data_IF_165644604904
#
_entry.id   IF_165644604904
#
_cell.length_a   1.000
_cell.length_b   1.000
_cell.length_c   1.000
_cell.angle_alpha   90.00
_cell.angle_beta   90.00
_cell.angle_gamma   90.00
#
_symmetry.space_group_name_H-M   'P 1'
#
loop_
_entity.id
_entity.type
_entity.pdbx_description
1 polymer ?
#
# COMPACT_ATOMS: atom_id res chain seq x y z
N UNK A 1 21.95 5.27 15.55
CA UNK A 1 22.59 6.10 14.77
C UNK A 1 22.41 7.65 14.68
N UNK A 2 23.54 8.43 14.30
CA UNK A 2 23.08 9.57 13.93
C UNK A 2 22.99 9.53 12.68
N UNK A 3 21.69 10.91 12.10
CA UNK A 3 21.62 11.07 10.81
C UNK A 3 21.84 12.33 10.88
N UNK A 4 22.14 12.95 9.72
CA UNK A 4 22.86 13.96 8.88
C UNK A 4 21.55 14.76 8.14
N UNK A 5 20.97 15.64 8.43
CA UNK A 5 20.09 16.10 7.16
C UNK A 5 21.29 17.39 6.21
N UNK A 6 20.87 16.75 5.16
CA UNK A 6 21.71 17.57 3.44
C UNK A 6 20.60 17.70 2.71
N UNK A 7 19.59 18.03 2.72
CA UNK A 7 18.33 18.74 2.29
C UNK A 7 18.54 20.23 2.15
N UNK A 8 19.00 21.24 2.58
CA UNK A 8 19.56 22.39 2.39
C UNK A 8 20.79 22.67 1.26
N UNK A 9 21.72 22.13 1.96
CA UNK A 9 23.10 22.08 1.07
C UNK A 9 23.14 21.39 -0.41
N UNK A 10 22.04 20.56 -0.72
CA UNK A 10 21.70 19.90 -1.91
C UNK A 10 20.86 21.00 -2.64
N UNK A 11 19.84 21.60 -1.70
CA UNK A 11 19.22 22.68 -2.42
C UNK A 11 19.73 23.97 -2.95
N UNK A 12 20.50 24.75 -2.30
CA UNK A 12 21.77 25.42 -2.65
C UNK A 12 22.78 25.57 -3.85
N UNK A 13 23.16 23.82 -3.93
CA UNK A 13 24.31 23.50 -4.92
C UNK A 13 23.13 23.36 -6.15
N UNK A 14 21.44 22.72 -6.16
CA UNK A 14 20.82 22.66 -7.22
C UNK A 14 20.66 24.29 -7.71
N UNK A 15 20.59 25.22 -7.14
CA UNK A 15 20.05 26.54 -7.66
C UNK A 15 21.05 27.21 -8.13
N UNK A 16 22.58 26.78 -7.71
CA UNK A 16 24.05 27.74 -8.45
C UNK A 16 24.13 26.74 -9.35
N UNK A 17 24.13 25.45 -9.44
CA UNK A 17 23.82 24.87 -10.83
C UNK A 17 22.43 25.22 -11.97
N UNK A 18 21.50 25.66 -11.71
CA UNK A 18 20.84 25.70 -12.32
C UNK A 18 21.40 27.60 -12.86
N UNK A 19 21.34 28.16 -12.17
CA UNK A 19 22.01 29.57 -12.18
C UNK A 19 23.26 29.50 -13.37
N UNK A 20 24.53 28.48 -12.99
CA UNK A 20 25.14 28.51 -14.00
C UNK A 20 25.68 27.87 -15.35
N UNK A 21 24.18 27.11 -15.58
CA UNK A 21 23.29 26.64 -16.53
C UNK A 21 22.75 27.93 -17.42
N UNK A 22 22.42 29.08 -17.05
CA UNK A 22 21.97 29.98 -17.46
C UNK A 22 22.27 30.91 -17.71
N UNK A 23 23.21 31.17 -16.87
CA UNK A 23 24.50 31.97 -17.34
C UNK A 23 25.12 31.73 -18.47
N UNK A 24 25.52 30.00 -18.93
CA UNK A 24 26.06 29.69 -19.84
C UNK A 24 25.20 30.02 -21.06
N UNK A 25 23.83 29.81 -20.98
CA UNK A 25 22.89 29.70 -21.65
C UNK A 25 22.84 31.33 -22.38
N UNK A 26 22.71 32.15 -21.50
CA UNK A 26 22.60 33.91 -21.78
C UNK A 26 24.13 34.15 -22.16
N UNK A 27 24.91 33.64 -21.97
CA UNK A 27 26.77 34.03 -22.45
C UNK A 27 26.82 33.70 -23.90
N UNK A 28 26.10 32.45 -24.41
CA UNK A 28 26.12 32.39 -25.36
C UNK A 28 25.01 32.95 -26.87
N UNK A 29 24.51 34.14 -26.32
CA UNK A 29 23.86 34.99 -27.52
C UNK A 29 24.62 35.23 -28.24
N UNK A 30 23.80 34.95 -29.31
CA UNK A 30 23.89 35.27 -30.99
C UNK A 30 24.77 34.19 -31.91
N UNK A 31 23.85 32.71 -31.87
CA UNK A 31 24.12 32.39 -33.41
C UNK A 31 22.21 32.37 -33.47
N UNK A 32 21.75 33.27 -34.87
CA UNK A 32 20.54 33.21 -34.86
C UNK A 32 20.13 31.15 -35.55
N UNK A 33 19.23 30.70 -34.72
CA UNK A 33 18.60 29.35 -34.67
C UNK A 33 17.21 29.68 -34.48
N UNK A 34 16.14 30.55 -34.93
CA UNK A 34 14.58 30.33 -34.84
C UNK A 34 14.47 28.66 -35.69
N UNK A 35 14.38 28.15 -35.19
CA UNK A 35 14.39 26.58 -36.43
C UNK A 35 14.02 25.15 -35.57
N UNK A 36 14.48 24.55 -34.25
CA UNK A 36 15.23 23.71 -33.56
C UNK A 36 14.36 23.30 -32.45
N UNK A 37 12.93 23.99 -32.18
CA UNK A 37 12.15 23.09 -31.70
C UNK A 37 10.58 22.93 -32.28
N UNK A 38 10.88 22.54 -33.42
CA UNK A 38 9.36 22.48 -34.41
C UNK A 38 10.06 21.27 -35.35
N UNK A 39 10.14 20.28 -35.12
CA UNK A 39 10.26 18.95 -35.72
C UNK A 39 8.91 18.17 -35.17
N UNK A 40 8.20 18.30 -37.20
CA UNK A 40 6.81 17.81 -37.09
C UNK A 40 7.16 16.24 -36.28
N UNK A 41 5.59 15.80 -36.00
CA UNK A 41 5.26 14.89 -35.62
C UNK A 41 5.51 13.99 -36.25
N UNK A 42 5.75 12.91 -35.93
CA UNK A 42 5.71 11.17 -36.66
C UNK A 42 5.28 10.83 -35.52
N UNK A 43 3.94 10.01 -35.34
CA UNK A 43 2.97 8.96 -34.49
C UNK A 43 4.14 8.50 -33.71
N UNK A 44 3.83 9.07 -32.46
CA UNK A 44 3.90 8.75 -30.87
C UNK A 44 2.79 9.54 -30.28
N UNK A 45 1.74 9.02 -29.63
CA UNK A 45 1.04 9.27 -29.07
C UNK A 45 1.00 9.88 -28.00
N UNK A 46 1.31 11.40 -28.25
CA UNK A 46 1.26 12.78 -27.42
C UNK A 46 0.25 12.53 -26.51
N UNK A 47 0.22 11.97 -26.01
CA UNK A 47 -0.63 11.78 -24.18
C UNK A 47 -0.27 13.25 -23.76
N UNK A 48 -0.59 14.46 -23.57
CA UNK A 48 -1.21 16.01 -22.25
C UNK A 48 -0.92 15.12 -21.61
N UNK A 49 0.18 15.24 -21.36
CA UNK A 49 -0.15 14.37 -19.80
C UNK A 49 -0.69 15.21 -18.75
N UNK A 50 -1.93 14.87 -18.56
CA UNK A 50 -3.02 15.46 -17.62
C UNK A 50 -2.13 15.62 -16.12
N UNK A 51 -1.75 16.91 -15.56
CA UNK A 51 -1.78 16.76 -14.23
C UNK A 51 -2.64 16.56 -13.33
N UNK A 52 -2.15 15.05 -12.58
CA UNK A 52 -2.95 15.12 -11.55
C UNK A 52 -4.11 14.19 -11.35
N UNK A 53 -4.20 13.38 -11.73
CA UNK A 53 -4.96 12.53 -11.80
C UNK A 53 -4.37 11.26 -11.01
N UNK A 54 -4.88 11.22 -9.72
CA UNK A 54 -4.23 10.32 -8.76
C UNK A 54 -4.99 8.46 -9.26
N UNK A 55 -3.95 8.23 -9.72
CA UNK A 55 -4.70 6.15 -10.32
C UNK A 55 -5.84 6.08 -9.14
N UNK A 56 -6.77 5.29 -10.59
CA UNK A 56 -7.86 4.62 -9.57
C UNK A 56 -8.26 4.58 -8.46
N UNK A 57 -6.96 3.89 -8.39
CA UNK A 57 -6.24 2.46 -6.86
C UNK A 57 -6.36 3.43 -5.62
N UNK A 58 -5.77 5.05 -5.81
CA UNK A 58 -5.28 5.65 -4.89
C UNK A 58 -7.10 6.19 -4.41
N UNK A 59 -7.87 6.43 -4.91
CA UNK A 59 -8.94 6.44 -3.88
C UNK A 59 -9.55 5.54 -3.63
N UNK A 60 -9.36 4.38 -3.77
CA UNK A 60 -9.59 2.92 -3.37
C UNK A 60 -9.05 3.17 -1.92
N UNK A 61 -7.71 3.10 -1.81
CA UNK A 61 -6.83 3.14 -0.34
C UNK A 61 -7.89 4.71 0.23
N UNK A 62 -8.13 5.80 0.27
CA UNK A 62 -8.63 6.95 0.48
C UNK A 62 -10.03 6.27 1.37
N UNK A 63 -10.79 5.55 0.34
CA UNK A 63 -11.75 4.70 0.98
C UNK A 63 -11.74 3.93 2.29
N UNK A 64 -10.31 3.09 2.24
CA UNK A 64 -10.44 2.06 2.85
C UNK A 64 -9.96 2.82 4.16
N UNK A 65 -8.84 3.78 4.13
CA UNK A 65 -9.00 4.51 5.27
C UNK A 65 -9.77 5.05 5.88
N UNK A 66 -10.67 5.63 5.20
CA UNK A 66 -12.19 6.16 5.78
C UNK A 66 -12.41 5.07 6.96
N UNK A 67 -13.02 3.87 5.76
CA UNK A 67 -13.71 2.52 6.92
C UNK A 67 -12.27 2.19 7.71
N UNK A 68 -11.15 2.10 7.76
CA UNK A 68 -10.42 1.51 8.83
C UNK A 68 -10.69 2.83 9.84
N UNK A 69 -10.96 3.78 9.82
CA UNK A 69 -10.83 4.95 10.62
C UNK A 69 -12.32 4.81 11.91
N UNK A 70 -13.41 5.16 10.94
CA UNK A 70 -14.46 4.49 11.01
C UNK A 70 -14.69 3.19 11.82
N UNK A 71 -14.13 2.25 11.71
CA UNK A 71 -14.37 0.93 12.08
C UNK A 71 -13.72 1.14 13.53
N UNK A 72 -12.79 1.85 13.71
CA UNK A 72 -11.78 1.55 15.07
C UNK A 72 -12.77 3.09 16.25
N UNK A 73 -13.57 3.66 15.76
CA UNK A 73 -14.63 4.77 16.67
C UNK A 73 -15.32 3.73 16.89
N UNK A 74 -16.31 2.98 16.16
CA UNK A 74 -16.91 1.60 16.31
C UNK A 74 -16.62 1.00 17.60
N UNK A 75 -15.43 0.24 16.85
CA UNK A 75 -14.80 -0.58 18.17
C UNK A 75 -14.80 -0.37 19.85
N UNK A 76 -14.22 0.99 19.98
CA UNK A 76 -14.26 1.87 20.94
C UNK A 76 -15.15 2.29 21.46
N UNK A 77 -16.45 2.80 20.94
CA UNK A 77 -17.84 3.05 21.30
C UNK A 77 -18.14 1.51 21.76
N UNK A 78 -18.36 0.56 21.18
CA UNK A 78 -18.76 -0.63 21.36
C UNK A 78 -17.87 -1.17 23.12
N UNK A 79 -16.42 -1.16 22.85
CA UNK A 79 -15.24 -1.12 24.28
C UNK A 79 -16.66 -0.30 25.46
N UNK A 80 -17.02 0.92 25.28
CA UNK A 80 -17.22 1.59 26.52
C UNK A 80 -19.18 1.02 26.67
N UNK A 81 -19.04 0.08 25.63
CA UNK A 81 -21.21 -0.37 26.08
C UNK A 81 -21.13 -1.85 26.66
N UNK A 82 -19.97 -2.31 26.16
CA UNK A 82 -19.44 -3.64 26.52
C UNK A 82 -19.23 -3.55 28.31
N UNK A 83 -18.77 -2.65 28.56
CA UNK A 83 -18.28 -2.26 29.91
C UNK A 83 -19.25 -1.63 30.56
N UNK A 84 -20.15 -0.67 29.96
CA UNK A 84 -21.27 -0.39 30.49
C UNK A 84 -22.22 -1.39 31.27
N UNK A 85 -22.51 -2.58 30.02
CA UNK A 85 -23.54 -3.77 30.59
C UNK A 85 -22.73 -4.70 31.26
N UNK A 86 -21.69 -4.80 31.07
CA UNK A 86 -21.16 -5.61 32.42
C UNK A 86 -20.90 -5.16 33.68
N UNK A 87 -21.33 -3.86 33.99
CA UNK A 87 -21.54 -2.94 35.41
C UNK A 87 -23.14 -3.29 35.93
N UNK A 88 -23.00 -3.72 37.10
CA UNK A 88 -24.44 -4.08 38.05
C UNK A 88 -24.79 -2.30 37.80
N UNK A 89 -26.06 -2.59 37.11
CA UNK A 89 -27.05 -1.45 37.31
C UNK A 89 -28.56 -1.72 37.31
N UNK A 90 -29.21 -1.49 38.50
CA UNK A 90 -30.56 -2.01 38.98
C UNK A 90 -31.65 -0.72 38.01
N UNK A 91 -31.36 -0.13 37.15
CA UNK A 91 -32.10 0.58 36.27
C UNK A 91 -33.09 0.39 35.08
N UNK A 92 -33.15 -0.94 35.11
CA UNK A 92 -33.81 -1.67 34.05
C UNK A 92 -33.04 -1.41 32.48
N UNK A 93 -31.98 -0.63 32.37
CA UNK A 93 -31.55 -0.43 30.78
C UNK A 93 -30.53 -1.57 29.90
N UNK A 94 -30.83 -2.37 30.93
CA UNK A 94 -29.95 -4.03 30.27
C UNK A 94 -30.41 -4.02 29.04
N UNK A 95 -31.71 -3.92 28.87
CA UNK A 95 -32.19 -3.99 27.23
C UNK A 95 -31.82 -3.25 26.62
N UNK A 96 -31.73 -1.96 27.32
CA UNK A 96 -31.29 -0.77 25.90
C UNK A 96 -29.79 -0.81 25.38
N UNK A 97 -29.08 -1.64 26.62
CA UNK A 97 -27.21 -1.46 25.94
C UNK A 97 -27.63 -2.61 25.07
N UNK A 98 -28.25 -3.94 25.88
CA UNK A 98 -28.37 -5.06 24.71
C UNK A 98 -28.65 -4.76 23.09
N UNK A 99 -29.47 -4.09 23.06
CA UNK A 99 -30.25 -3.47 21.66
C UNK A 99 -28.72 -2.82 21.07
N UNK A 100 -27.87 -1.90 21.31
CA UNK A 100 -27.08 -0.74 21.02
C UNK A 100 -26.10 -1.48 20.87
N UNK A 101 -25.66 -2.75 21.99
CA UNK A 101 -24.59 -3.59 21.29
C UNK A 101 -24.80 -4.52 20.22
N UNK A 102 -26.07 -4.79 19.66
CA UNK A 102 -26.76 -5.51 18.83
C UNK A 102 -26.24 -4.66 17.48
N UNK A 103 -27.01 -3.70 17.56
CA UNK A 103 -26.64 -2.19 16.48
C UNK A 103 -25.27 -2.39 16.14
N UNK A 104 -24.59 -1.76 16.77
CA UNK A 104 -23.13 -1.02 16.57
C UNK A 104 -22.40 -2.25 16.06
N UNK A 105 -22.38 -3.87 16.89
CA UNK A 105 -22.33 -4.99 16.28
C UNK A 105 -22.17 -5.50 14.87
N UNK A 106 -23.48 -4.78 14.25
CA UNK A 106 -23.92 -5.17 13.33
C UNK A 106 -23.18 -4.16 12.16
N UNK A 107 -23.56 -2.82 12.29
CA UNK A 107 -22.67 -1.50 11.82
C UNK A 107 -20.88 -1.98 11.76
N UNK A 108 -20.23 -2.82 12.60
CA UNK A 108 -18.84 -2.87 12.34
C UNK A 108 -18.84 -4.19 10.83
N UNK A 109 -19.48 -4.92 11.30
CA UNK A 109 -19.61 -6.43 10.40
C UNK A 109 -19.42 -5.55 9.17
N UNK A 110 -20.95 -4.87 9.05
CA UNK A 110 -21.09 -4.07 7.58
C UNK A 110 -20.08 -3.63 7.35
N UNK A 111 -19.05 -2.76 7.81
CA UNK A 111 -18.40 -1.66 7.93
C UNK A 111 -16.99 -2.58 7.24
N UNK A 112 -17.13 -4.03 8.03
CA UNK A 112 -16.00 -4.60 7.40
C UNK A 112 -16.36 -5.11 6.24
N UNK A 113 -17.33 -5.56 6.07
CA UNK A 113 -17.50 -6.21 4.35
C UNK A 113 -17.49 -4.58 3.27
N UNK A 114 -17.90 -3.71 3.60
CA UNK A 114 -17.87 -2.94 2.72
C UNK A 114 -16.05 -2.33 2.31
N UNK A 115 -15.39 -2.20 3.65
CA UNK A 115 -14.11 -2.60 3.18
C UNK A 115 -13.07 -3.36 2.26
N UNK A 116 -14.05 -5.01 2.66
CA UNK A 116 -13.76 -6.17 1.83
C UNK A 116 -13.75 -5.93 0.36
N UNK A 117 -14.99 -5.30 0.13
CA UNK A 117 -15.73 -5.09 -1.36
C UNK A 117 -14.56 -4.25 -1.64
N UNK A 118 -14.30 -3.25 -1.39
CA UNK A 118 -13.48 -2.57 -1.84
C UNK A 118 -11.98 -2.63 -2.25
N UNK A 119 -11.54 -3.40 -1.21
CA UNK A 119 -10.51 -4.41 -1.57
C UNK A 119 -10.14 -5.01 -2.54
N UNK A 120 -11.49 -6.28 -3.03
CA UNK A 120 -11.53 -6.68 -4.07
C UNK A 120 -11.93 -6.33 -5.12
N UNK A 121 -12.28 -5.08 -5.06
CA UNK A 121 -12.58 -4.20 -6.33
C UNK A 121 -11.24 -3.99 -6.96
N UNK A 122 -10.30 -3.40 -5.94
CA UNK A 122 -9.05 -3.59 -6.29
C UNK A 122 -8.60 -4.33 -7.17
N UNK A 123 -8.44 -5.46 -6.99
CA UNK A 123 -7.88 -6.72 -7.74
C UNK A 123 -8.74 -6.71 -9.06
N UNK A 124 -9.69 -6.90 -9.12
CA UNK A 124 -10.07 -6.66 -10.79
C UNK A 124 -10.30 -5.70 -11.71
N UNK A 125 -9.36 -4.57 -10.53
CA UNK A 125 -8.54 -3.43 -11.66
C UNK A 125 -7.16 -3.59 -11.96
N UNK A 126 -6.19 -4.51 -11.28
CA UNK A 126 -5.48 -4.37 -11.58
C UNK A 126 -4.67 -5.26 -13.01
N UNK A 127 -5.78 -6.12 -13.72
CA UNK A 127 -5.54 -6.71 -15.18
C UNK A 127 -5.76 -5.73 -16.70
N UNK A 128 -6.26 -4.84 -15.95
CA UNK A 128 -6.52 -4.02 -17.75
C UNK A 128 -5.19 -2.67 -17.06
N UNK A 129 -4.22 -2.81 -18.73
CA UNK A 129 -3.75 -1.81 -18.68
C UNK A 129 -3.10 -0.55 -17.42
N UNK A 130 -1.98 -1.13 -16.96
CA UNK A 130 -1.23 -0.59 -15.55
C UNK A 130 0.16 -0.88 -15.93
N UNK A 131 0.96 0.62 -16.12
CA UNK A 131 2.67 0.47 -16.02
C UNK A 131 2.71 -0.93 -15.45
N UNK A 132 3.62 -1.68 -15.47
CA UNK A 132 4.10 -2.99 -14.79
C UNK A 132 4.77 -2.28 -12.87
N UNK A 133 5.20 -1.04 -13.69
CA UNK A 133 5.69 -0.17 -12.11
C UNK A 133 4.35 0.06 -11.06
N UNK A 134 3.16 0.97 -11.97
CA UNK A 134 2.23 0.63 -11.03
C UNK A 134 1.47 -0.23 -10.50
N UNK A 135 1.61 -1.58 -11.17
CA UNK A 135 1.01 -2.95 -10.70
C UNK A 135 1.06 -3.36 -9.74
N UNK A 136 3.12 -3.20 -10.00
CA UNK A 136 3.77 -3.67 -8.58
C UNK A 136 3.41 -2.67 -7.28
N UNK A 137 3.17 -1.79 -7.39
CA UNK A 137 2.66 -0.41 -6.06
C UNK A 137 1.22 -0.98 -5.79
N UNK A 138 0.08 -0.97 -6.54
CA UNK A 138 -1.18 -1.21 -6.58
C UNK A 138 -1.18 -2.90 -5.29
N UNK A 139 -0.05 -3.63 -5.91
CA UNK A 139 -0.02 -4.55 -5.56
C UNK A 139 0.26 -4.88 -3.43
N UNK A 140 1.24 -4.02 -3.89
CA UNK A 140 2.25 -3.66 -2.36
C UNK A 140 1.01 -3.11 -1.64
N UNK A 141 0.59 -2.34 -1.89
CA UNK A 141 -0.31 -1.53 -1.28
C UNK A 141 -1.95 -2.56 -0.80
N UNK A 142 -2.58 -2.92 -1.64
CA UNK A 142 -3.25 -4.01 -1.49
C UNK A 142 -3.45 -4.75 -0.44
N UNK A 143 -1.67 -5.15 -0.20
CA UNK A 143 -1.24 -6.28 0.84
C UNK A 143 -1.61 -5.51 2.17
N UNK A 144 -0.38 -3.90 2.34
CA UNK A 144 -0.87 -3.68 3.46
C UNK A 144 -2.49 -3.25 3.82
N UNK A 145 -2.73 -2.41 3.07
CA UNK A 145 -5.05 -2.95 3.46
C UNK A 145 -5.27 -3.98 3.60
N UNK A 146 -5.28 -5.03 3.50
CA UNK A 146 -5.62 -6.76 3.63
C UNK A 146 -5.05 -7.10 4.98
N UNK A 147 -3.23 -6.68 5.65
CA UNK A 147 -3.07 -7.03 6.38
C UNK A 147 -3.79 -6.42 7.66
N UNK A 148 -3.75 -5.09 7.37
CA UNK A 148 -4.46 -4.04 8.30
C UNK A 148 -5.76 -4.54 8.63
N UNK A 149 -6.60 -4.44 7.72
CA UNK A 149 -8.12 -5.13 7.34
C UNK A 149 -7.94 -6.27 8.85
N UNK A 150 -7.08 -7.38 8.09
CA UNK A 150 -6.68 -8.69 9.23
C UNK A 150 -6.92 -8.69 10.30
N UNK A 151 -5.50 -7.79 10.87
CA UNK A 151 -5.20 -7.35 12.05
C UNK A 151 -6.45 -6.65 12.86
N UNK A 152 -7.03 -6.01 12.47
CA UNK A 152 -8.27 -5.19 12.92
C UNK A 152 -9.68 -6.24 13.13
N UNK A 153 -9.55 -7.01 12.49
CA UNK A 153 -10.49 -7.89 12.29
C UNK A 153 -10.40 -9.15 13.31
N UNK A 154 -9.06 -9.43 13.73
CA UNK A 154 -8.45 -10.46 14.67
C UNK A 154 -8.51 -9.39 15.77
N UNK A 155 -8.45 -8.18 16.56
CA UNK A 155 -8.43 -7.69 17.24
C UNK A 155 -10.07 -7.69 17.75
N UNK A 156 -10.94 -6.99 16.88
CA UNK A 156 -12.28 -7.30 17.03
C UNK A 156 -12.96 -8.38 17.82
N UNK A 157 -12.67 -9.19 16.90
CA UNK A 157 -13.18 -10.99 17.14
C UNK A 157 -12.63 -11.31 18.72
N UNK A 158 -11.25 -11.26 19.21
CA UNK A 158 -10.79 -11.05 20.48
C UNK A 158 -11.61 -10.42 21.49
N UNK A 159 -12.09 -9.28 21.34
CA UNK A 159 -12.68 -8.08 22.04
C UNK A 159 -13.90 -8.97 22.34
N UNK A 160 -14.83 -9.42 21.42
CA UNK A 160 -15.66 -9.91 21.27
C UNK A 160 -15.81 -11.16 22.08
N UNK A 161 -15.02 -12.20 21.89
CA UNK A 161 -14.83 -13.41 22.22
C UNK A 161 -14.50 -13.07 23.91
N UNK A 162 -14.01 -12.03 24.30
CA UNK A 162 -13.47 -11.73 25.67
C UNK A 162 -15.13 -11.42 26.16
N UNK A 163 -15.68 -10.02 25.95
CA UNK A 163 -16.97 -9.76 26.30
C UNK A 163 -17.68 -11.12 26.57
N UNK A 164 -18.08 -11.98 25.10
CA UNK A 164 -19.12 -13.62 25.61
C UNK A 164 -18.38 -14.14 26.81
N UNK A 165 -17.40 -14.21 27.13
CA UNK A 165 -17.09 -15.10 28.33
C UNK A 165 -17.07 -14.49 29.62
N UNK A 166 -17.26 -12.86 29.57
CA UNK A 166 -17.60 -12.14 30.46
C UNK A 166 -18.91 -12.24 31.33
N UNK A 167 -19.84 -11.81 30.33
CA UNK A 167 -21.25 -12.12 30.02
C UNK A 167 -22.02 -13.83 30.35
N UNK A 168 -21.19 -14.39 30.00
CA UNK A 168 -21.56 -16.13 30.60
C UNK A 168 -21.25 -16.22 32.02
N UNK A 169 -19.79 -15.85 32.31
CA UNK A 169 -19.50 -15.94 33.83
C UNK A 169 -20.62 -15.04 34.13
N UNK A 170 -21.01 -13.98 34.02
CA UNK A 170 -21.92 -13.28 35.38
C UNK A 170 -23.17 -13.69 35.58
N UNK A 171 -23.75 -14.74 34.28
CA UNK A 171 -24.83 -15.24 34.09
C UNK A 171 -24.99 -16.84 34.76
N UNK A 172 -23.73 -17.19 34.74
CA UNK A 172 -23.58 -18.92 35.24
C UNK A 172 -22.99 -18.59 36.70
N UNK A 173 -22.41 -17.58 37.17
CA UNK A 173 -21.62 -17.78 38.26
C UNK A 173 -20.47 -18.19 37.56
N UNK A 174 -18.93 -17.92 38.56
CA UNK A 174 -17.55 -18.32 38.24
C UNK A 174 -17.55 -19.67 37.63
N UNK A 175 -18.02 -20.19 36.47
CA UNK A 175 -17.51 -21.13 36.16
C UNK A 175 -16.41 -21.19 35.93
N UNK A 176 -15.67 -22.22 36.77
CA UNK A 176 -14.64 -22.56 36.92
C UNK A 176 -13.62 -23.36 35.36
N UNK A 177 -13.49 -22.50 34.21
CA UNK A 177 -13.01 -22.73 32.84
C UNK A 177 -11.39 -22.46 32.84
N UNK A 178 -10.89 -23.86 33.15
CA UNK A 178 -9.35 -23.97 33.08
C UNK A 178 -8.79 -23.46 32.08
N UNK A 179 -8.34 -22.21 32.46
CA UNK A 179 -7.55 -21.34 32.07
C UNK A 179 -5.63 -21.80 32.41
N UNK A 180 -5.76 -23.10 33.56
CA UNK A 180 -4.59 -23.47 33.41
C UNK A 180 -4.12 -24.49 32.54
N UNK A 181 -5.97 -25.48 32.48
CA UNK A 181 -5.01 -25.92 30.58
C UNK A 181 -4.51 -25.49 29.97
N UNK A 182 -4.77 -23.84 29.45
CA UNK A 182 -3.96 -23.23 28.88
C UNK A 182 -2.96 -22.76 28.50
N UNK A 183 -2.23 -22.60 30.23
CA UNK A 183 -1.12 -22.47 30.16
C UNK A 183 0.27 -23.53 31.00
N UNK A 184 -0.73 -24.78 30.78
CA UNK A 184 -0.17 -25.88 31.02
C UNK A 184 0.33 -26.30 29.54
N UNK A 185 0.08 -25.86 28.79
CA UNK A 185 0.11 -25.69 27.27
C UNK A 185 1.46 -24.81 27.10
N UNK A 186 1.43 -23.99 27.57
CA UNK A 186 2.09 -22.80 27.43
C UNK A 186 3.64 -23.10 27.84
N UNK A 187 3.20 -23.84 29.10
CA UNK A 187 4.53 -24.39 29.41
C UNK A 187 6.25 -24.87 28.27
N UNK A 188 5.56 -25.48 26.86
CA UNK A 188 6.24 -26.07 25.77
C UNK A 188 6.32 -25.39 24.38
N UNK A 189 6.04 -23.99 24.90
CA UNK A 189 5.94 -23.57 23.07
C UNK A 189 6.34 -21.98 23.16
N UNK A 190 7.66 -22.02 24.23
CA UNK A 190 8.68 -21.03 23.47
C UNK A 190 8.98 -21.89 22.23
N UNK A 191 9.55 -20.90 21.38
CA UNK A 191 9.70 -21.32 20.02
C UNK A 191 9.47 -22.39 19.38
N UNK A 192 8.22 -21.70 18.70
CA UNK A 192 8.36 -21.69 17.06
C UNK A 192 7.30 -20.73 16.51
N UNK A 193 7.80 -19.90 15.69
CA UNK A 193 8.19 -18.56 14.76
C UNK A 193 7.08 -20.11 13.79
N UNK A 194 6.07 -18.92 12.70
CA UNK A 194 5.20 -19.83 12.26
C UNK A 194 3.88 -20.44 12.01
N UNK A 195 3.09 -19.91 11.98
CA UNK A 195 1.45 -20.26 12.38
C UNK A 195 0.28 -19.05 12.48
N UNK A 196 0.39 -18.19 11.73
CA UNK A 196 -0.96 -17.28 12.25
C UNK A 196 -2.62 -17.81 11.97
N UNK A 197 -2.58 -19.17 11.87
CA UNK A 197 -3.67 -19.97 11.37
C UNK A 197 -4.17 -21.04 12.65
N UNK A 198 -3.34 -21.43 13.57
CA UNK A 198 -3.95 -22.18 14.37
C UNK A 198 -4.34 -21.95 15.93
N UNK A 199 -4.02 -20.33 16.27
CA UNK A 199 -5.02 -19.71 17.59
C UNK A 199 -6.31 -19.09 16.70
N UNK A 200 -6.28 -18.78 15.66
CA UNK A 200 -7.40 -17.90 14.99
C UNK A 200 -8.46 -19.18 14.46
N UNK A 201 -8.08 -20.16 14.46
CA UNK A 201 -9.16 -21.49 14.24
C UNK A 201 -9.99 -21.68 15.54
N UNK A 202 -9.01 -21.68 16.59
CA UNK A 202 -9.47 -22.13 17.84
C UNK A 202 -10.95 -21.14 18.62
N UNK A 203 -10.71 -19.66 17.70
CA UNK A 203 -11.65 -18.57 18.29
C UNK A 203 -13.03 -18.68 17.54
N UNK A 204 -13.11 -19.25 16.72
CA UNK A 204 -14.30 -19.46 15.86
C UNK A 204 -14.36 -21.35 16.30
N UNK A 205 -14.06 -22.03 16.70
CA UNK A 205 -14.66 -23.35 16.92
C UNK A 205 -15.51 -22.84 18.39
N UNK A 206 -14.79 -21.97 19.55
CA UNK A 206 -14.97 -21.62 20.28
C UNK A 206 -16.64 -20.72 20.01
N UNK A 207 -16.80 -19.66 19.65
CA UNK A 207 -17.72 -19.22 18.93
C UNK A 207 -18.68 -19.99 18.21
N UNK A 208 -18.81 -20.98 17.64
CA UNK A 208 -19.11 -22.13 17.20
C UNK A 208 -20.17 -22.77 18.62
N UNK A 209 -19.12 -23.52 19.55
CA UNK A 209 -19.76 -24.17 20.18
C UNK A 209 -20.84 -23.55 21.55
N UNK A 210 -20.27 -21.66 21.20
CA UNK A 210 -21.19 -20.60 22.22
C UNK A 210 -22.69 -20.73 21.22
N UNK A 211 -22.47 -20.60 19.94
CA UNK A 211 -23.86 -20.52 19.16
C UNK A 211 -24.90 -21.70 19.49
N UNK A 212 -24.99 -22.37 20.12
CA UNK A 212 -25.72 -23.63 20.79
C UNK A 212 -26.54 -23.29 22.15
N UNK A 213 -25.67 -22.21 22.58
CA UNK A 213 -26.56 -21.72 24.11
C UNK A 213 -27.82 -21.01 23.83
N UNK A 214 -28.54 -21.41 25.01
CA UNK A 214 -30.27 -20.66 24.87
C UNK A 214 -30.25 -18.63 24.87
N UNK A 215 -29.36 -18.20 25.27
CA UNK A 215 -29.10 -16.73 24.87
C UNK A 215 -28.97 -16.34 23.56
N UNK A 216 -30.18 -15.58 23.24
CA UNK A 216 -30.63 -15.01 21.76
C UNK A 216 -28.81 -14.05 21.66
N UNK A 217 -28.71 -13.06 23.14
CA UNK A 217 -27.76 -12.12 22.90
C UNK A 217 -26.54 -12.64 22.46
N UNK A 218 -25.87 -13.65 22.83
CA UNK A 218 -24.99 -14.29 23.00
C UNK A 218 -24.92 -14.90 21.49
N UNK A 219 -25.85 -15.51 21.13
CA UNK A 219 -25.79 -16.04 19.73
C UNK A 219 -25.48 -15.14 18.37
N UNK A 220 -26.33 -14.13 18.77
CA UNK A 220 -26.12 -12.78 17.77
C UNK A 220 -24.87 -12.47 17.59
N UNK A 221 -23.97 -12.11 18.59
CA UNK A 221 -22.54 -11.92 18.99
C UNK A 221 -21.61 -13.00 18.23
N UNK A 222 -21.81 -13.93 18.53
CA UNK A 222 -21.17 -15.15 17.85
C UNK A 222 -21.51 -15.46 16.70
N UNK A 223 -22.86 -14.85 15.80
CA UNK A 223 -22.81 -15.34 14.19
C UNK A 223 -22.05 -14.06 13.78
N UNK A 224 -21.87 -12.67 14.43
CA UNK A 224 -20.89 -12.00 13.80
C UNK A 224 -19.46 -12.34 13.78
N UNK A 225 -18.82 -13.06 15.03
CA UNK A 225 -17.55 -13.30 14.95
C UNK A 225 -17.11 -14.55 13.27
N UNK A 226 -18.18 -15.35 13.55
CA UNK A 226 -18.12 -16.56 12.50
C UNK A 226 -18.36 -15.60 11.34
N UNK A 227 -19.05 -14.31 11.31
CA UNK A 227 -19.10 -13.51 9.97
C UNK A 227 -17.65 -13.14 9.18
N UNK A 228 -17.36 -12.46 10.36
CA UNK A 228 -15.67 -12.05 10.44
C UNK A 228 -14.93 -12.88 10.19
N UNK A 229 -15.12 -14.67 10.72
CA UNK A 229 -14.28 -15.21 9.71
C UNK A 229 -13.93 -15.87 8.83
N UNK A 230 -15.51 -15.64 8.16
CA UNK A 230 -15.57 -15.54 6.85
C UNK A 230 -14.67 -14.74 5.87
N UNK A 231 -14.76 -13.39 6.33
CA UNK A 231 -14.10 -12.53 5.69
C UNK A 231 -12.15 -12.17 6.09
N UNK A 232 -11.93 -12.60 7.40
CA UNK A 232 -10.59 -13.27 7.29
C UNK A 232 -9.96 -14.48 6.47
N UNK A 233 -10.81 -15.06 6.36
CA UNK A 233 -9.84 -16.75 5.65
C UNK A 233 -10.20 -15.66 4.04
N UNK A 234 -11.30 -15.14 3.52
CA UNK A 234 -10.84 -14.51 1.92
C UNK A 234 -10.05 -13.74 1.84
N UNK A 235 -9.43 -12.60 3.28
CA UNK A 235 -8.18 -11.95 2.96
C UNK A 235 -7.17 -12.47 3.34
N UNK A 236 -7.34 -13.91 4.13
CA UNK A 236 -5.89 -14.92 4.16
C UNK A 236 -5.65 -14.96 2.68
N UNK A 237 -6.26 -15.06 1.68
CA UNK A 237 -5.65 -15.91 0.29
C UNK A 237 -4.83 -14.67 -0.21
N UNK A 238 -5.33 -13.46 -0.26
CA UNK A 238 -5.21 -12.18 -0.54
C UNK A 238 -3.39 -11.63 0.37
N UNK A 239 -3.16 -12.56 1.22
CA UNK A 239 -2.21 -11.85 1.71
C UNK A 239 -0.87 -13.15 1.85
N UNK A 240 -1.23 -14.25 1.84
CA UNK A 240 -0.12 -15.48 1.86
C UNK A 240 0.07 -15.44 0.45
N UNK A 241 -0.30 -15.19 -0.72
CA UNK A 241 0.23 -15.17 -2.03
C UNK A 241 1.49 -14.64 -2.76
N UNK A 242 2.10 -13.52 -1.40
CA UNK A 242 3.10 -12.73 -1.55
C UNK A 242 3.99 -13.20 -0.75
N UNK A 243 4.16 -14.11 0.01
CA UNK A 243 5.34 -15.05 0.81
C UNK A 243 5.74 -14.14 2.32
N UNK A 244 6.91 -14.21 2.44
CA UNK A 244 7.15 -13.57 3.97
C UNK A 244 7.36 -11.78 3.92
N UNK A 245 7.24 -11.36 4.73
CA UNK A 245 7.17 -9.80 4.72
C UNK A 245 8.83 -9.77 4.16
N UNK A 246 10.14 -10.25 4.85
CA UNK A 246 11.00 -10.04 4.83
C UNK A 246 11.74 -10.10 3.27
N UNK A 247 11.48 -11.31 2.54
CA UNK A 247 11.57 -11.26 1.43
C UNK A 247 11.22 -10.71 0.40
N UNK A 248 10.09 -10.06 0.66
CA UNK A 248 9.46 -9.12 -0.42
C UNK A 248 10.58 -7.71 -0.25
N UNK A 249 10.87 -7.30 1.18
CA UNK A 249 11.89 -6.31 0.69
C UNK A 249 13.20 -6.14 0.04
N UNK A 250 13.49 -7.43 0.25
CA UNK A 250 15.03 -8.13 -0.13
C UNK A 250 14.61 -8.45 -1.28
N UNK A 251 13.54 -8.61 -2.13
CA UNK A 251 13.42 -8.96 -3.35
C UNK A 251 13.23 -7.51 -4.17
N UNK A 252 12.58 -6.73 -3.77
CA UNK A 252 12.23 -5.18 -3.97
C UNK A 252 13.50 -4.74 -4.18
N UNK A 253 14.58 -4.55 -3.07
CA UNK A 253 15.84 -3.98 -3.23
C UNK A 253 16.28 -4.05 -4.17
N UNK A 254 16.59 -5.40 -4.47
CA UNK A 254 17.88 -6.38 -4.93
C UNK A 254 17.33 -5.82 -6.79
N UNK A 255 15.78 -5.72 -7.17
CA UNK A 255 15.77 -5.15 -8.29
C UNK A 255 15.70 -3.80 -8.37
N UNK A 256 15.69 -3.26 -7.26
CA UNK A 256 16.13 -1.62 -7.64
C UNK A 256 17.53 -1.41 -7.65
N UNK A 257 18.41 -2.13 -6.83
CA UNK A 257 19.73 -2.80 -7.72
C UNK A 257 19.96 -2.97 -8.66
N UNK A 258 19.64 -3.83 -9.37
CA UNK A 258 19.72 -4.16 -10.62
C UNK A 258 19.62 -3.00 -11.81
N UNK A 259 18.13 -2.73 -11.34
CA UNK A 259 17.60 -1.32 -12.13
C UNK A 259 18.57 -0.42 -12.54
N UNK A 260 19.34 0.31 -11.35
CA UNK A 260 19.83 1.16 -11.02
C UNK A 260 21.14 0.98 -11.40
N UNK A 261 21.97 -0.08 -11.68
CA UNK A 261 23.22 -0.90 -12.40
C UNK A 261 23.26 -0.22 -13.65
N UNK A 262 22.01 -1.59 -14.63
CA UNK A 262 21.52 -0.79 -15.55
C UNK A 262 21.48 0.57 -16.29
N UNK A 263 20.95 1.95 -15.54
CA UNK A 263 21.05 2.74 -15.66
C UNK A 263 21.78 3.86 -15.63
N UNK A 264 22.73 3.31 -14.53
CA UNK A 264 24.21 4.04 -14.56
C UNK A 264 24.99 3.47 -16.10
N UNK A 265 24.74 2.12 -16.50
CA UNK A 265 25.76 1.61 -17.99
C UNK A 265 24.63 2.68 -19.21
N UNK A 266 23.54 2.75 -19.36
CA UNK A 266 22.75 3.98 -20.18
C UNK A 266 23.34 4.68 -20.03
N UNK A 267 23.43 5.65 -18.69
CA UNK A 267 24.14 6.83 -19.12
C UNK A 267 25.59 7.38 -19.13
N UNK A 268 26.31 6.18 -18.91
CA UNK A 268 28.17 6.06 -19.45
C UNK A 268 27.75 6.13 -20.93
N UNK A 269 27.12 5.15 -21.32
CA UNK A 269 26.51 5.29 -22.82
C UNK A 269 26.30 6.29 -23.80
N UNK A 270 25.43 7.02 -22.87
CA UNK A 270 24.80 7.76 -23.20
C UNK A 270 25.76 9.44 -23.23
N UNK A 271 27.14 9.29 -22.44
CA UNK A 271 27.58 10.43 -22.21
C UNK A 271 29.21 10.24 -23.22
N UNK A 272 29.14 8.98 -23.62
CA UNK A 272 30.47 8.30 -24.54
C UNK A 272 29.65 8.57 -25.46
N UNK A 273 28.47 8.97 -26.25
CA UNK A 273 27.83 9.00 -27.06
C UNK A 273 27.99 10.42 -27.71
N UNK A 274 27.77 11.45 -26.61
CA UNK A 274 27.70 12.83 -26.13
C UNK A 274 29.41 13.37 -26.74
N UNK A 275 30.16 12.87 -25.59
CA UNK A 275 31.45 12.97 -26.38
C UNK A 275 31.85 12.73 -27.06
N UNK A 276 31.60 11.61 -27.92
CA UNK A 276 31.92 10.99 -29.46
C UNK A 276 31.78 12.38 -30.86
N UNK A 277 31.01 13.01 -30.22
CA UNK A 277 31.23 14.57 -31.05
C UNK A 277 30.17 14.66 -32.40
N UNK A 278 29.27 14.07 -32.32
CA UNK A 278 28.14 13.86 -34.03
C UNK A 278 28.35 15.56 -34.62
N UNK A 279 28.97 16.71 -34.05
CA UNK A 279 29.34 17.86 -34.85
C UNK A 279 30.63 17.70 -35.60
N UNK A 280 31.93 16.22 -35.07
CA UNK A 280 32.82 16.71 -35.75
C UNK A 280 33.10 16.27 -37.10
N UNK A 281 31.80 15.06 -37.15
CA UNK A 281 32.17 14.91 -37.82
C UNK A 281 30.87 15.59 -39.78
N UNK A 282 30.32 16.30 -39.53
CA UNK A 282 29.54 17.58 -40.20
C UNK A 282 30.30 18.65 -40.20
N UNK A 283 31.71 19.17 -39.58
CA UNK A 283 32.63 20.02 -39.41
C UNK A 283 33.33 19.84 -40.66
N UNK A 284 33.69 18.52 -40.56
CA UNK A 284 34.43 17.41 -41.78
C UNK A 284 34.24 17.77 -42.90
N UNK A 285 32.88 17.38 -43.17
CA UNK A 285 31.93 17.24 -44.48
C UNK A 285 31.47 18.46 -45.01
N UNK A 286 31.43 19.08 -44.16
CA UNK A 286 31.13 20.87 -44.48
C UNK A 286 32.77 21.59 -45.41
N UNK A 287 33.87 21.26 -44.00
CA UNK A 287 35.23 21.85 -44.77
C UNK A 287 35.39 21.24 -46.20
N UNK A 288 35.32 19.69 -46.69
CA UNK A 288 35.62 19.13 -47.74
C UNK A 288 34.56 19.51 -48.74
N UNK A 289 33.40 19.59 -48.95
CA UNK A 289 32.70 20.49 -49.89
C UNK A 289 33.36 22.00 -50.50
N UNK A 290 33.50 22.78 -49.09
CA UNK A 290 34.21 23.97 -49.46
C UNK A 290 35.58 23.78 -50.09
N UNK A 291 36.25 22.79 -49.89
CA UNK A 291 37.35 22.51 -50.95
C UNK A 291 37.19 22.20 -51.85
N UNK A 292 35.85 21.17 -52.28
CA UNK A 292 35.63 20.53 -53.39
C UNK A 292 35.24 22.10 -54.34
N UNK A 293 34.64 22.85 -53.65
CA UNK A 293 33.80 23.95 -54.83
C UNK A 293 34.87 24.93 -55.37
N UNK A 294 36.02 25.14 -54.13
CA UNK A 294 37.02 25.93 -54.11
C UNK A 294 38.42 25.55 -55.42
N UNK A 295 38.65 24.65 -55.51
CA UNK A 295 39.20 23.45 -56.46
C UNK A 295 38.88 23.47 -57.98
N UNK A 296 37.13 23.71 -57.84
CA UNK A 296 36.78 23.31 -59.33
C UNK A 296 36.46 24.81 -60.16
N UNK A 297 36.11 26.15 -59.13
CA UNK A 297 36.41 27.39 -59.50
C UNK A 297 37.95 27.82 -59.67
N UNK A 298 38.82 27.24 -59.51
CA UNK A 298 40.06 27.39 -60.00
C UNK A 298 40.67 26.57 -60.99
N UNK A 299 40.25 25.45 -61.53
CA UNK A 299 40.25 24.41 -62.50
C UNK A 299 39.50 25.39 -63.59
N UNK A 300 38.60 26.01 -63.41
CA UNK A 300 37.74 26.43 -64.39
C UNK A 300 38.36 28.10 -65.13
N UNK A 301 38.77 28.24 -64.06
CA UNK A 301 39.80 29.74 -64.07
C UNK A 301 40.98 30.28 -64.36
N UNK A 302 41.36 28.80 -64.24
CA UNK A 302 43.11 28.17 -65.15
C UNK A 302 42.96 27.84 -66.36
#
# INVERSE_FOLDING_TARGET
MATRDLTRIYLELRTDAKAKILRRKNMMGYADEGGILQRKGGHGNSERRERGESPPWVHAVEEMDRYVVHIKELVENLNKLHTKRLMVRFDGSESQNEQEIEQITKEITQEFRKAEKVLKSMVSHSQNDTSAADSKAQQNVQTALATQLQTLSSDFRKSQKQYLLRVKNQKQGPVEFDFLSETSAVGKRAVMEMGFDQTQMTDVDIAEDIINERDVEIQKIATSITELATIFKELAVLVIDQGTILDRIDYNMEQVVEHTEKGVLELEKAEQTQKSGGPMKCIGLLLGLIFLMTAVLVLKHS
#
